data_IF_466832533176
#
_entry.id   IF_466832533176
#
_cell.length_a   1.000
_cell.length_b   1.000
_cell.length_c   1.000
_cell.angle_alpha   90.00
_cell.angle_beta   90.00
_cell.angle_gamma   90.00
#
_symmetry.space_group_name_H-M   'P 1'
#
loop_
_entity.id
_entity.type
_entity.pdbx_description
1 polymer ?
#
# COMPACT_ATOMS: atom_id res chain seq x y z
N UNK A 1 6.66 -2.85 -12.19
CA UNK A 1 6.56 -1.47 -11.27
C UNK A 1 7.04 -1.19 -10.24
N UNK A 2 8.30 -0.45 -10.67
CA UNK A 2 9.53 -0.45 -9.80
C UNK A 2 9.23 1.18 -9.21
N UNK A 3 8.39 2.01 -9.46
CA UNK A 3 8.41 3.17 -8.77
C UNK A 3 7.14 3.45 -8.10
N UNK A 4 5.92 2.42 -8.37
CA UNK A 4 5.02 2.63 -7.04
C UNK A 4 4.59 2.48 -5.98
N UNK A 5 6.16 1.86 -5.33
CA UNK A 5 5.57 2.01 -3.96
C UNK A 5 6.15 3.90 -3.78
N UNK A 6 7.09 4.00 -4.15
CA UNK A 6 7.74 5.13 -3.67
C UNK A 6 6.66 6.41 -3.73
N UNK A 7 5.65 6.14 -4.89
CA UNK A 7 4.84 7.01 -5.45
C UNK A 7 3.37 7.09 -4.04
N UNK A 8 3.07 5.74 -3.71
CA UNK A 8 1.92 5.72 -2.73
C UNK A 8 2.03 5.56 -1.38
N UNK A 9 2.94 5.15 -1.17
CA UNK A 9 3.49 5.32 0.70
C UNK A 9 2.92 7.13 1.29
N UNK A 10 3.27 7.75 0.38
CA UNK A 10 3.07 8.98 0.52
C UNK A 10 1.27 9.68 0.32
N UNK A 11 0.59 9.18 -0.54
CA UNK A 11 -0.89 9.41 -0.52
C UNK A 11 -1.73 8.01 0.19
N UNK A 12 -1.42 7.06 0.46
CA UNK A 12 -1.79 6.24 1.78
C UNK A 12 -2.21 6.61 3.16
N UNK A 13 -3.23 7.09 3.90
CA UNK A 13 -3.84 7.43 5.06
C UNK A 13 -3.95 6.02 5.51
N UNK A 14 -3.33 5.83 6.58
CA UNK A 14 -3.74 4.32 7.41
C UNK A 14 -4.80 4.80 8.41
N UNK A 15 -5.72 3.81 8.66
CA UNK A 15 -6.71 4.38 9.89
C UNK A 15 -5.78 4.50 11.04
N UNK A 16 -6.54 4.57 12.72
CA UNK A 16 -5.84 4.21 13.35
C UNK A 16 -5.87 3.18 14.04
N UNK A 17 -6.73 2.14 13.69
CA UNK A 17 -6.65 0.96 14.29
C UNK A 17 -5.86 0.44 13.19
N UNK A 18 -5.68 0.17 12.16
CA UNK A 18 -4.79 -0.14 10.81
C UNK A 18 -3.49 0.09 11.55
N UNK A 19 -2.93 1.15 12.02
CA UNK A 19 -1.76 1.44 12.84
C UNK A 19 -1.27 1.13 14.11
N UNK A 20 -2.65 0.80 15.13
CA UNK A 20 -2.42 -0.18 15.93
C UNK A 20 -2.31 -1.95 15.86
N UNK A 21 -3.19 -2.40 14.49
CA UNK A 21 -3.00 -3.44 14.46
C UNK A 21 -1.24 -3.66 13.62
N UNK A 22 -0.16 -2.82 13.46
CA UNK A 22 0.87 -2.72 12.50
C UNK A 22 0.84 -2.97 11.21
N UNK A 23 -0.39 -2.76 10.52
CA UNK A 23 -0.14 -2.20 9.09
C UNK A 23 0.52 -1.44 8.54
N UNK A 24 0.98 -1.84 7.36
CA UNK A 24 1.94 -0.59 6.63
C UNK A 24 1.57 -0.36 5.53
N UNK A 25 1.86 0.72 4.93
CA UNK A 25 1.83 1.15 3.67
C UNK A 25 2.05 0.07 2.34
N UNK A 26 2.88 -0.35 2.45
CA UNK A 26 3.58 -1.94 1.70
C UNK A 26 2.82 -3.08 1.86
N UNK A 27 1.91 -3.18 3.09
CA UNK A 27 1.32 -4.24 2.71
C UNK A 27 0.20 -3.96 2.10
N UNK A 28 -0.73 -2.62 2.20
CA UNK A 28 -1.75 -2.42 1.16
C UNK A 28 -1.23 -2.25 -0.32
N UNK A 29 0.13 -1.34 -0.51
CA UNK A 29 0.23 -1.63 -1.87
C UNK A 29 0.69 -2.95 -2.62
N UNK A 30 1.51 -3.73 -1.96
CA UNK A 30 0.94 -5.14 -2.26
C UNK A 30 0.02 -5.99 -2.79
N UNK A 31 -0.98 -5.61 -2.15
CA UNK A 31 -2.15 -6.26 -2.02
C UNK A 31 -2.54 -5.99 -3.47
N UNK A 32 -2.51 -4.36 -3.63
CA UNK A 32 -3.56 -3.95 -4.73
C UNK A 32 -2.76 -3.84 -5.71
N UNK A 33 -1.02 -4.23 -5.99
CA UNK A 33 -0.51 -4.65 -7.16
C UNK A 33 -0.46 -5.76 -7.25
N UNK A 34 -0.77 -6.99 -6.05
CA UNK A 34 -1.07 -8.23 -6.70
C UNK A 34 -2.61 -8.52 -7.68
N UNK A 35 -3.52 -7.40 -7.37
CA UNK A 35 -5.30 -7.50 -7.22
C UNK A 35 -5.13 -7.04 -8.79
N UNK A 36 -4.61 -5.83 -8.99
CA UNK A 36 -4.51 -5.32 -10.86
C UNK A 36 -3.57 -6.18 -12.00
N UNK A 37 -4.19 -6.53 -12.50
CA UNK A 37 -3.50 -7.52 -13.54
C UNK A 37 -2.62 -6.45 -14.37
N UNK A 38 -1.59 -6.45 -14.81
CA UNK A 38 -0.65 -5.20 -15.39
C UNK A 38 -0.90 -5.71 -16.57
N UNK A 39 -1.26 -4.50 -18.09
CA UNK A 39 -2.09 -4.98 -19.19
C UNK A 39 0.04 -4.90 -20.24
#
# INVERSE_FOLDING_TARGET
>A
AYIAKEVLRHRIVLSYEAQAEGVTQDMIIDKVLAAVPIP
#
